data_IF_837369046396
#
_entry.id   IF_837369046396
#
_cell.length_a   1.000
_cell.length_b   1.000
_cell.length_c   1.000
_cell.angle_alpha   90.00
_cell.angle_beta   90.00
_cell.angle_gamma   90.00
#
_symmetry.space_group_name_H-M   'P 1'
#
loop_
_entity.id
_entity.type
_entity.pdbx_description
1 polymer ?
#
# COMPACT_ATOMS: atom_id res chain seq x y z
N UNK A 1 -10.33 0.56 -7.83
CA UNK A 1 -9.46 0.10 -6.24
C UNK A 1 -10.19 -0.28 -5.36
N UNK A 2 -11.46 0.22 -4.83
CA UNK A 2 -12.76 -1.11 -4.17
C UNK A 2 -13.26 -2.71 -4.58
N UNK A 3 -13.45 -2.94 -5.13
CA UNK A 3 -13.31 -3.64 -6.39
C UNK A 3 -11.81 -5.03 -6.49
N UNK A 4 -10.93 -4.37 -6.55
CA UNK A 4 -9.63 -4.96 -6.51
C UNK A 4 -9.26 -5.68 -5.38
N UNK A 5 -9.50 -4.83 -4.08
CA UNK A 5 -9.63 -5.19 -2.74
C UNK A 5 -11.00 -6.33 -2.47
N UNK A 6 -12.06 -6.23 -3.05
CA UNK A 6 -12.98 -7.57 -2.95
C UNK A 6 -11.91 -8.56 -3.47
N UNK A 7 -11.79 -8.46 -4.69
CA UNK A 7 -11.27 -9.83 -5.42
C UNK A 7 -9.93 -10.10 -4.66
N UNK A 8 -9.17 -9.45 -4.34
CA UNK A 8 -7.89 -10.27 -3.19
C UNK A 8 -8.36 -11.12 -2.13
N UNK A 9 -9.58 -10.10 -1.32
CA UNK A 9 -9.99 -11.09 -0.47
C UNK A 9 -10.57 -12.28 -0.37
N UNK A 10 -11.30 -12.35 -1.93
CA UNK A 10 -12.04 -13.80 -1.98
C UNK A 10 -10.75 -14.65 -2.34
N UNK A 11 -9.77 -14.68 -2.69
CA UNK A 11 -8.73 -14.69 -3.18
C UNK A 11 -7.50 -15.50 -2.17
N UNK A 12 -8.06 -15.21 -0.74
CA UNK A 12 -7.68 -15.34 0.69
C UNK A 12 -7.00 -14.85 0.87
N UNK A 13 -6.43 -13.23 0.82
CA UNK A 13 -5.93 -12.37 1.09
C UNK A 13 -6.42 -11.55 2.63
N UNK A 14 -6.29 -11.25 3.36
CA UNK A 14 -6.87 -10.56 4.46
C UNK A 14 -6.68 -8.81 4.09
N UNK A 15 -8.16 -8.69 4.47
CA UNK A 15 -8.29 -7.22 4.40
C UNK A 15 -6.75 -6.09 4.97
N UNK A 16 -6.61 -6.79 6.46
CA UNK A 16 -5.65 -6.03 6.74
C UNK A 16 -4.29 -5.92 6.39
N UNK A 17 -4.19 -6.90 4.95
CA UNK A 17 -2.79 -6.53 4.47
C UNK A 17 -2.95 -5.80 3.34
N UNK A 18 -4.21 -5.10 2.92
CA UNK A 18 -4.49 -4.55 1.79
C UNK A 18 -4.98 -2.52 2.40
N UNK A 19 -4.18 -1.86 2.28
CA UNK A 19 -4.03 -0.76 2.40
C UNK A 19 -4.06 0.42 1.50
N UNK A 20 -5.13 0.92 1.53
CA UNK A 20 -4.67 2.27 0.57
C UNK A 20 -3.29 2.96 1.27
N UNK A 21 -2.78 3.50 0.21
CA UNK A 21 -1.74 4.27 0.00
C UNK A 21 -1.89 5.51 -0.78
N UNK A 22 -1.55 6.95 -0.38
CA UNK A 22 -1.09 8.06 -0.94
C UNK A 22 0.20 8.00 -1.09
N UNK A 23 0.79 8.32 -2.49
CA UNK A 23 2.05 8.53 -3.05
C UNK A 23 1.88 9.78 -3.94
N UNK A 24 3.08 10.57 -4.44
CA UNK A 24 3.41 11.18 -5.27
C UNK A 24 4.60 10.96 -6.40
N UNK A 25 3.82 10.82 -7.50
CA UNK A 25 4.53 10.19 -8.32
C UNK A 25 5.70 11.33 -9.25
N UNK A 26 6.53 10.42 -9.99
CA UNK A 26 8.22 11.72 -10.04
C UNK A 26 7.23 12.94 -10.63
N UNK A 27 6.48 13.03 -11.30
CA UNK A 27 5.63 14.34 -12.22
C UNK A 27 5.22 15.01 -11.19
N UNK A 28 4.97 14.93 -9.86
CA UNK A 28 4.26 15.16 -8.62
C UNK A 28 3.09 15.10 -8.56
N UNK A 29 2.88 14.59 -9.26
CA UNK A 29 0.73 14.76 -9.18
C UNK A 29 0.72 13.40 -7.86
N UNK A 30 -0.36 13.39 -7.19
CA UNK A 30 -0.87 12.94 -5.80
C UNK A 30 -1.45 11.84 -6.34
N UNK A 31 -1.16 10.76 -5.90
CA UNK A 31 -2.09 9.39 -6.56
C UNK A 31 -2.02 8.04 -5.33
N UNK A 32 -3.58 7.59 -5.21
CA UNK A 32 -3.82 6.71 -4.55
C UNK A 32 -4.05 5.47 -5.39
N UNK A 33 -2.77 4.62 -4.08
CA UNK A 33 -2.75 2.98 -4.75
C UNK A 33 -2.79 2.36 -3.81
N UNK A 34 -3.09 1.10 -3.89
CA UNK A 34 -2.96 -0.36 -3.49
C UNK A 34 -1.66 -0.85 -2.54
N UNK A 35 -1.58 -0.94 -1.56
CA UNK A 35 -0.22 -1.70 -0.77
C UNK A 35 -0.73 -3.31 -0.36
N UNK A 36 -0.30 -4.29 -1.16
CA UNK A 36 -0.51 -5.52 -0.08
C UNK A 36 0.93 -5.50 0.51
N UNK A 37 0.61 -5.96 1.57
CA UNK A 37 1.49 -6.74 2.38
C UNK A 37 1.83 -8.49 2.30
N UNK A 38 3.00 -8.61 2.31
CA UNK A 38 3.39 -10.39 1.61
C UNK A 38 4.28 -10.38 2.67
N UNK A 39 4.34 -11.56 3.14
CA UNK A 39 5.75 -12.73 4.04
C UNK A 39 7.06 -12.86 3.17
N UNK A 40 6.78 -11.69 2.00
CA UNK A 40 7.76 -11.51 0.92
C UNK A 40 8.61 -9.81 0.51
N UNK A 41 7.40 -9.19 1.36
CA UNK A 41 7.23 -7.48 1.14
C UNK A 41 6.26 -6.82 1.10
N UNK A 42 6.30 -5.78 1.10
CA UNK A 42 5.13 -4.80 0.29
C UNK A 42 5.28 -4.64 -1.17
N UNK A 43 4.13 -4.85 -1.88
CA UNK A 43 4.12 -4.54 -3.34
C UNK A 43 2.70 -3.49 -3.63
N UNK A 44 3.34 -2.72 -4.31
CA UNK A 44 2.03 -1.59 -4.90
C UNK A 44 1.54 -2.37 -6.49
N UNK A 45 -0.02 -2.12 -5.73
CA UNK A 45 -0.53 -2.20 -7.06
C UNK A 45 -1.21 -1.07 -7.57
N UNK A 46 -0.82 -0.76 -8.63
CA UNK A 46 -1.32 0.51 -9.07
C UNK A 46 -2.61 -0.04 -10.05
N UNK A 47 -3.64 0.30 -10.20
CA UNK A 47 -5.16 0.58 -10.70
C UNK A 47 -4.86 1.11 -12.01
N UNK A 48 -3.93 2.16 -12.11
CA UNK A 48 -3.91 2.40 -13.65
C UNK A 48 -3.32 1.88 -14.63
N UNK A 49 -2.27 0.92 -14.42
CA UNK A 49 -1.26 0.21 -15.64
C UNK A 49 -1.46 -1.58 -15.14
N UNK A 50 -2.21 -1.97 -13.95
CA UNK A 50 -1.91 -3.16 -13.57
C UNK A 50 -0.68 -3.94 -13.39
N UNK A 51 0.25 -3.10 -13.07
CA UNK A 51 1.55 -3.82 -12.95
C UNK A 51 1.51 -3.89 -11.10
N UNK A 52 1.94 -4.89 -10.75
CA UNK A 52 2.64 -5.18 -9.41
C UNK A 52 3.95 -4.93 -9.32
N UNK A 53 4.50 -3.64 -8.83
CA UNK A 53 5.51 -3.01 -8.26
C UNK A 53 6.11 -3.37 -6.68
N UNK A 54 7.12 -3.86 -6.42
CA UNK A 54 7.92 -3.68 -5.64
C UNK A 54 7.63 -2.10 -4.67
N UNK A 55 7.73 -2.24 -3.38
CA UNK A 55 7.52 -0.88 -2.97
C UNK A 55 8.68 -0.13 -3.37
N UNK A 56 9.67 -0.54 -2.96
CA UNK A 56 11.11 0.40 -3.52
C UNK A 56 11.54 0.53 -4.78
N UNK A 57 10.50 -0.16 -5.69
CA UNK A 57 11.15 -0.21 -7.74
C UNK A 57 10.45 0.86 -8.24
N UNK A 58 9.15 1.28 -7.71
CA UNK A 58 8.25 2.55 -7.76
C UNK A 58 8.84 3.51 -8.57
N UNK A 59 9.73 4.14 -7.86
CA UNK A 59 9.86 5.59 -8.18
C UNK A 59 9.08 6.71 -7.57
N UNK A 60 7.84 5.98 -6.56
CA UNK A 60 6.97 6.92 -6.17
C UNK A 60 7.85 7.94 -4.54
N UNK A 61 6.87 8.64 -4.17
CA UNK A 61 7.45 9.06 -2.56
C UNK A 61 6.02 9.45 -1.49
N UNK A 62 6.10 8.25 -0.80
CA UNK A 62 4.70 7.67 -0.03
C UNK A 62 4.47 8.93 0.92
N UNK A 63 3.50 9.27 1.19
CA UNK A 63 3.02 10.38 1.38
C UNK A 63 2.38 9.94 3.22
N UNK A 64 0.99 9.00 2.55
CA UNK A 64 0.07 8.42 3.79
C UNK A 64 -0.17 7.19 3.77
N UNK A 65 -0.68 6.18 4.62
CA UNK A 65 -1.06 5.06 4.34
C UNK A 65 -1.85 4.43 5.31
N UNK A 66 -2.89 3.92 5.05
CA UNK A 66 -4.27 3.88 6.31
C UNK A 66 -3.37 2.45 7.08
N UNK A 67 -3.98 2.52 8.22
CA UNK A 67 -3.92 2.04 9.35
C UNK A 67 -3.97 0.66 9.36
N UNK A 68 -3.97 -0.41 9.69
CA UNK A 68 -3.81 -1.80 9.52
C UNK A 68 -5.00 -2.06 10.17
N UNK A 69 -5.24 -1.43 11.45
CA UNK A 69 -6.08 -1.92 12.58
C UNK A 69 -7.41 -1.21 12.42
N UNK A 70 -7.41 0.35 11.36
CA UNK A 70 -8.41 0.93 11.13
C UNK A 70 -8.58 1.51 9.96
N UNK A 71 -9.53 0.82 9.05
CA UNK A 71 -9.82 1.45 7.74
C UNK A 71 -9.98 3.16 7.48
N UNK A 72 -10.42 3.66 8.48
CA UNK A 72 -10.41 5.40 8.84
C UNK A 72 -9.92 6.16 9.28
N UNK A 73 -8.28 5.18 9.66
CA UNK A 73 -7.37 6.22 10.39
C UNK A 73 -6.14 5.93 9.09
N UNK A 74 -5.78 7.12 8.80
CA UNK A 74 -4.46 7.18 8.19
C UNK A 74 -3.31 8.05 9.08
N UNK A 75 -1.62 7.27 8.53
CA UNK A 75 -0.72 7.40 9.19
C UNK A 75 0.24 8.09 8.03
N UNK A 76 1.35 8.97 8.37
CA UNK A 76 2.45 9.85 7.91
C UNK A 76 3.42 8.80 7.53
N UNK A 77 3.62 8.70 6.25
CA UNK A 77 5.02 8.17 6.11
C UNK A 77 5.95 8.67 5.95
N UNK A 78 6.80 9.04 7.16
CA UNK A 78 8.36 9.80 6.74
C UNK A 78 9.19 8.93 5.96
N UNK A 79 9.46 9.92 4.94
CA UNK A 79 11.22 9.13 4.03
C UNK A 79 11.89 8.36 5.11
N UNK A 80 12.03 7.51 5.03
CA UNK A 80 13.77 6.89 5.21
C UNK A 80 13.22 5.77 6.55
N UNK A 81 11.68 5.55 6.70
CA UNK A 81 11.56 4.22 7.50
C UNK A 81 10.92 3.19 6.41
N UNK A 82 11.08 2.14 5.81
CA UNK A 82 10.74 1.03 5.31
C UNK A 82 9.82 0.41 6.58
N UNK A 83 8.16 0.99 6.72
CA UNK A 83 7.71 0.40 7.64
C UNK A 83 7.54 -1.35 7.96
N UNK A 84 8.58 -1.57 8.38
CA UNK A 84 9.14 -2.96 8.96
C UNK A 84 8.25 -2.80 10.47
N UNK A 85 6.52 -2.14 10.54
CA UNK A 85 5.96 -2.95 11.63
C UNK A 85 5.78 -4.07 11.45
N UNK A 86 6.83 -4.88 12.14
CA UNK A 86 7.47 -6.72 12.48
C UNK A 86 6.11 -6.77 13.73
N UNK A 87 5.21 -7.54 13.85
CA UNK A 87 4.54 -8.17 15.03
C UNK A 87 5.10 -7.45 16.39
N UNK A 88 4.19 -6.60 16.96
CA UNK A 88 4.60 -6.82 17.85
C UNK A 88 3.91 -7.96 18.80
N UNK A 89 3.87 -8.74 19.55
CA UNK A 89 3.39 -9.75 20.16
C UNK A 89 2.64 -9.10 21.88
#
# INVERSE_FOLDING_TARGET
>A
VLEKRRELNRLGVSYANLLMTVVRKPDGEGHAVLTVRTSKGDYVLDNLDGKVRSWDRTGYRFLKRQAIDNTGRWVSIRDGQPVLVGAVQ
#
